data_IF_234925125392
#
_entry.id   IF_234925125392
#
_cell.length_a   1.000
_cell.length_b   1.000
_cell.length_c   1.000
_cell.angle_alpha   90.00
_cell.angle_beta   90.00
_cell.angle_gamma   90.00
#
_symmetry.space_group_name_H-M   'P 1'
#
loop_
_entity.id
_entity.type
_entity.pdbx_description
1 polymer ?
#
# COMPACT_ATOMS: atom_id res chain seq x y z
N UNK A 1 -0.47 5.96 -19.15
CA UNK A 1 0.35 4.89 -18.30
C UNK A 1 -1.00 3.74 -17.42
N UNK A 2 -0.28 2.32 -18.14
CA UNK A 2 -1.27 1.36 -17.43
C UNK A 2 -0.25 0.77 -16.34
N UNK A 3 -1.20 1.01 -15.02
CA UNK A 3 -0.66 0.47 -13.96
C UNK A 3 -0.97 -0.82 -14.05
N UNK A 4 0.15 -1.51 -14.22
CA UNK A 4 -0.21 -3.38 -13.91
C UNK A 4 0.05 -3.51 -12.64
N UNK A 5 -1.16 -4.74 -12.26
CA UNK A 5 -1.63 -5.18 -11.31
C UNK A 5 -0.25 -5.36 -10.01
N UNK A 6 1.05 -6.06 -10.63
CA UNK A 6 2.08 -5.78 -10.29
C UNK A 6 3.12 -5.41 -9.82
N UNK A 7 2.55 -3.95 -10.28
CA UNK A 7 3.35 -2.59 -10.18
C UNK A 7 2.52 -2.06 -8.95
N UNK A 8 1.39 -2.23 -8.77
CA UNK A 8 0.49 -1.09 -7.74
C UNK A 8 0.97 -2.04 -6.60
N UNK A 9 1.20 -3.84 -6.19
CA UNK A 9 1.56 -4.18 -5.28
C UNK A 9 3.22 -4.08 -5.07
N UNK A 10 4.05 -4.05 -5.79
CA UNK A 10 5.33 -3.85 -5.96
C UNK A 10 5.45 -2.13 -4.89
N UNK A 11 4.75 -1.64 -5.73
CA UNK A 11 4.91 0.12 -4.50
C UNK A 11 4.07 0.23 -2.95
N UNK A 12 3.24 -0.48 -3.17
CA UNK A 12 2.31 -0.74 -1.86
C UNK A 12 3.73 -1.42 -1.00
N UNK A 13 4.13 -2.59 -1.27
CA UNK A 13 5.03 -3.22 -0.63
C UNK A 13 6.19 -2.34 -0.33
N UNK A 14 6.49 -1.26 -0.93
CA UNK A 14 8.06 -0.69 -0.95
C UNK A 14 7.74 0.25 0.14
N UNK A 15 6.39 0.64 0.31
CA UNK A 15 6.15 1.76 0.93
C UNK A 15 5.60 1.34 2.18
N UNK A 16 5.32 0.24 2.61
CA UNK A 16 5.43 -0.25 4.12
C UNK A 16 6.74 -0.68 4.35
N UNK A 17 7.56 -1.22 3.42
CA UNK A 17 8.70 -1.10 4.17
C UNK A 17 9.87 0.28 4.40
N UNK A 18 9.29 1.21 3.99
CA UNK A 18 9.78 2.29 3.71
C UNK A 18 9.41 2.82 5.11
N UNK A 19 8.05 2.92 5.46
CA UNK A 19 7.80 3.90 6.58
C UNK A 19 8.01 2.85 7.66
N UNK A 20 7.42 1.40 8.22
CA UNK A 20 8.49 0.69 9.05
C UNK A 20 9.68 0.65 9.19
N UNK A 21 10.64 0.57 8.01
CA UNK A 21 11.77 0.76 7.85
C UNK A 21 12.75 1.93 8.86
N UNK A 22 12.00 3.36 8.46
CA UNK A 22 12.00 4.56 8.91
C UNK A 22 11.57 4.98 10.29
N UNK A 23 10.67 3.96 11.07
CA UNK A 23 10.32 4.06 12.26
C UNK A 23 11.10 3.01 12.71
N UNK A 24 12.21 2.19 12.22
CA UNK A 24 13.26 1.08 12.71
C UNK A 24 14.39 1.85 12.94
N UNK A 25 14.97 3.17 11.99
CA UNK A 25 16.04 3.60 12.12
C UNK A 25 15.69 4.48 13.63
N UNK A 26 14.95 5.13 13.45
CA UNK A 26 14.80 6.32 14.47
C UNK A 26 14.73 5.99 15.83
N UNK A 27 14.18 4.53 16.36
CA UNK A 27 14.09 4.11 17.42
C UNK A 27 15.46 3.46 17.27
N UNK A 28 16.16 3.09 16.55
CA UNK A 28 17.48 2.58 16.66
C UNK A 28 18.29 3.62 17.21
N UNK A 29 18.34 5.13 16.23
CA UNK A 29 18.97 6.00 16.94
C UNK A 29 18.49 6.15 18.27
N UNK A 30 17.71 6.63 18.71
CA UNK A 30 17.03 6.97 19.72
C UNK A 30 17.69 6.23 21.05
N UNK A 31 17.64 4.69 21.00
CA UNK A 31 18.27 4.02 21.69
C UNK A 31 20.05 4.19 21.61
N UNK A 32 20.57 3.89 20.88
CA UNK A 32 22.04 4.13 20.54
C UNK A 32 22.53 5.57 21.37
N UNK A 33 21.59 6.62 20.62
CA UNK A 33 21.92 8.26 21.66
C UNK A 33 21.44 8.19 23.23
N UNK A 34 21.08 7.58 23.60
CA UNK A 34 20.50 7.04 25.10
C UNK A 34 21.29 6.58 25.60
N UNK A 35 22.11 6.92 26.90
CA UNK A 35 22.54 6.28 28.41
C UNK A 35 22.01 4.72 28.32
N UNK A 36 20.90 4.46 27.57
CA UNK A 36 20.65 3.17 27.98
C UNK A 36 21.37 1.84 27.43
N UNK A 37 22.46 2.35 26.83
CA UNK A 37 23.57 1.20 26.31
C UNK A 37 24.36 0.19 27.28
N UNK A 38 23.99 0.88 28.62
CA UNK A 38 24.79 0.64 30.16
C UNK A 38 23.94 -0.73 30.53
N UNK A 39 22.59 -0.59 30.67
CA UNK A 39 21.92 -1.97 31.12
C UNK A 39 21.36 -3.15 30.15
N UNK A 40 21.40 -3.98 30.80
CA UNK A 40 20.94 -5.68 29.84
C UNK A 40 19.31 -5.05 29.83
N UNK A 41 18.52 -4.79 31.07
CA UNK A 41 17.58 -4.84 30.76
C UNK A 41 16.48 -4.12 29.81
N UNK A 42 17.00 -2.93 29.25
CA UNK A 42 16.90 -2.11 28.12
C UNK A 42 17.13 -2.43 26.81
N UNK A 43 18.38 -3.62 26.83
CA UNK A 43 18.23 -4.18 25.45
C UNK A 43 17.62 -5.38 25.24
N UNK A 44 17.23 -6.10 26.27
CA UNK A 44 15.91 -7.12 25.43
C UNK A 44 14.63 -6.50 25.62
N UNK A 45 13.88 -4.78 26.29
CA UNK A 45 12.84 -3.88 25.45
C UNK A 45 12.97 -3.87 24.09
N UNK A 46 14.49 -3.04 23.38
CA UNK A 46 14.99 -2.83 22.31
C UNK A 46 14.75 -4.45 21.28
N UNK A 47 15.39 -5.64 21.54
CA UNK A 47 15.04 -6.57 21.26
C UNK A 47 13.88 -7.10 20.60
N UNK A 48 13.05 -7.16 21.59
CA UNK A 48 11.24 -6.85 21.72
C UNK A 48 11.05 -5.95 20.85
N UNK A 49 11.41 -4.77 20.88
CA UNK A 49 10.53 -4.07 19.42
C UNK A 49 11.15 -4.18 18.47
N UNK A 50 12.38 -4.56 17.90
CA UNK A 50 12.67 -4.90 16.83
C UNK A 50 11.83 -6.29 16.53
N UNK A 51 11.88 -7.56 17.42
CA UNK A 51 10.66 -8.37 16.65
C UNK A 51 9.53 -8.19 16.15
N UNK A 52 9.07 -7.02 17.17
CA UNK A 52 7.41 -6.74 16.94
C UNK A 52 7.55 -5.57 15.54
N UNK A 53 8.34 -5.08 15.35
CA UNK A 53 8.59 -4.11 13.82
C UNK A 53 8.73 -5.32 12.74
N UNK A 54 9.11 -6.51 12.97
CA UNK A 54 9.75 -7.37 11.96
C UNK A 54 8.51 -8.16 11.60
N UNK A 55 7.70 -8.68 12.58
CA UNK A 55 6.31 -9.52 12.82
C UNK A 55 5.18 -8.15 11.81
N UNK A 56 5.28 -7.51 12.39
CA UNK A 56 4.54 -6.26 11.49
C UNK A 56 4.64 -6.14 10.40
N UNK A 57 5.77 -6.00 9.71
CA UNK A 57 6.03 -6.01 8.29
C UNK A 57 5.74 -7.43 7.47
N UNK A 58 6.47 -8.85 8.62
CA UNK A 58 5.40 -9.65 8.17
C UNK A 58 4.26 -9.99 7.56
N UNK A 59 3.08 -9.76 8.80
CA UNK A 59 1.79 -9.24 8.53
C UNK A 59 1.31 -8.19 7.47
N UNK A 60 2.17 -7.24 7.05
CA UNK A 60 1.73 -6.71 6.29
C UNK A 60 2.29 -7.43 4.71
N UNK A 61 3.19 -8.05 4.77
CA UNK A 61 3.39 -8.90 3.54
C UNK A 61 2.48 -9.80 3.09
N UNK A 62 2.26 -10.81 4.47
CA UNK A 62 0.73 -11.43 4.05
C UNK A 62 -0.89 -10.68 3.50
N UNK A 63 -0.89 -9.69 4.45
CA UNK A 63 -2.09 -8.97 3.60
C UNK A 63 -2.02 -9.12 2.29
N UNK A 64 -0.93 -8.28 1.69
CA UNK A 64 -1.02 -7.33 0.64
C UNK A 64 -0.79 -9.29 -0.19
N UNK A 65 -0.10 -10.07 -0.29
CA UNK A 65 -0.13 -11.35 -0.82
C UNK A 65 -1.68 -11.66 -0.92
N UNK A 66 -1.81 -11.69 0.16
CA UNK A 66 -3.34 -12.45 0.27
C UNK A 66 -4.42 -11.45 -0.64
N UNK A 67 -4.50 -9.85 -0.77
CA UNK A 67 -5.26 -8.86 -1.25
C UNK A 67 -4.81 -9.47 -2.85
N UNK A 68 -3.62 -9.64 -3.20
CA UNK A 68 -2.96 -9.69 -4.49
C UNK A 68 -3.62 -11.24 -4.88
N UNK A 69 -3.97 -12.08 -4.35
CA UNK A 69 -4.29 -13.66 -4.56
C UNK A 69 -5.76 -13.49 -4.77
N UNK A 70 -6.25 -12.49 -3.91
CA UNK A 70 -8.30 -12.30 -3.88
C UNK A 70 -8.31 -11.74 -5.26
N UNK A 71 -7.27 -10.90 -5.88
CA UNK A 71 -7.75 -10.57 -7.54
C UNK A 71 -8.49 -8.81 -6.98
N UNK A 72 -8.25 -8.60 -5.57
CA UNK A 72 -8.70 -6.94 -5.29
C UNK A 72 -8.20 -5.69 -6.28
N UNK A 73 -6.67 -6.42 -6.83
CA UNK A 73 -5.89 -5.54 -7.85
C UNK A 73 -6.39 -5.58 -9.44
N UNK A 74 -7.09 -6.70 -9.72
CA UNK A 74 -7.38 -7.45 -10.97
C UNK A 74 -8.31 -6.27 -11.66
N UNK A 75 -9.14 -5.24 -10.78
CA UNK A 75 -10.24 -4.65 -11.48
C UNK A 75 -10.00 -3.00 -11.33
N UNK A 76 -8.55 -2.59 -11.48
CA UNK A 76 -8.86 -1.19 -11.11
C UNK A 76 -9.09 -0.30 -12.56
N UNK A 77 -8.91 -0.99 -13.77
CA UNK A 77 -9.51 -0.27 -14.94
C UNK A 77 -11.06 -0.32 -15.09
N UNK A 78 -12.24 -1.69 -14.47
CA UNK A 78 -13.46 -1.69 -15.08
C UNK A 78 -14.20 -0.03 -14.72
N UNK A 79 -13.94 0.50 -14.08
CA UNK A 79 -14.52 1.84 -13.34
C UNK A 79 -14.36 3.14 -14.54
N UNK A 80 -13.24 3.00 -14.91
CA UNK A 80 -12.92 3.92 -15.81
C UNK A 80 -13.47 3.54 -17.09
N UNK A 81 -13.45 2.52 -17.60
CA UNK A 81 -13.84 1.85 -18.74
C UNK A 81 -15.53 2.03 -18.65
N UNK A 82 -16.29 1.63 -17.79
CA UNK A 82 -17.47 2.36 -17.27
C UNK A 82 -18.30 3.60 -17.46
N UNK A 83 -17.55 4.31 -16.69
CA UNK A 83 -17.35 5.62 -16.59
C UNK A 83 -17.58 5.99 -18.36
N UNK A 84 -16.75 5.73 -19.12
CA UNK A 84 -16.09 6.05 -20.38
C UNK A 84 -17.59 5.71 -21.71
N UNK A 85 -17.76 4.50 -20.71
CA UNK A 85 -19.05 3.83 -21.83
C UNK A 85 -20.71 4.49 -21.60
N UNK A 86 -20.24 5.13 -20.37
CA UNK A 86 -21.82 5.81 -19.62
C UNK A 86 -21.54 7.26 -20.65
N UNK A 87 -20.57 8.03 -20.69
CA UNK A 87 -20.40 9.44 -21.32
C UNK A 87 -20.69 8.93 -22.84
N UNK A 88 -20.09 8.06 -23.76
CA UNK A 88 -20.37 7.89 -24.99
C UNK A 88 -22.00 7.60 -24.87
N UNK A 89 -22.63 6.57 -24.31
CA UNK A 89 -23.98 6.57 -24.13
C UNK A 89 -25.01 7.97 -24.29
N UNK A 90 -24.27 8.74 -23.12
CA UNK A 90 -25.50 9.74 -22.73
C UNK A 90 -25.03 11.22 -24.16
N UNK A 91 -23.49 10.81 -24.84
CA UNK A 91 -23.79 11.88 -26.17
C UNK A 91 -24.32 11.41 -26.89
N UNK A 92 -24.49 10.15 -27.35
CA UNK A 92 -25.34 9.43 -28.24
C UNK A 92 -26.93 9.98 -28.49
N UNK A 93 -26.98 9.84 -27.26
CA UNK A 93 -28.43 10.14 -26.70
C UNK A 93 -28.89 11.75 -27.32
N UNK A 94 -27.85 12.50 -26.86
CA UNK A 94 -27.95 13.97 -27.42
C UNK A 94 -28.11 14.06 -28.50
N UNK A 95 -27.17 13.70 -29.16
CA UNK A 95 -27.32 13.56 -30.66
C UNK A 95 -28.61 13.35 -31.70
N UNK A 96 -28.75 12.10 -31.26
CA UNK A 96 -29.99 11.60 -31.38
C UNK A 96 -31.27 12.66 -30.98
N UNK A 97 -31.74 13.31 -30.08
CA UNK A 97 -32.58 14.21 -29.60
C UNK A 97 -32.65 15.16 -30.17
N UNK A 98 -31.00 15.98 -30.59
CA UNK A 98 -30.70 16.91 -31.61
C UNK A 98 -31.31 16.93 -33.26
N UNK A 99 -31.38 15.56 -33.54
CA UNK A 99 -31.80 14.87 -34.97
C UNK A 99 -32.92 15.03 -35.11
N UNK A 100 -33.94 14.49 -34.01
CA UNK A 100 -35.41 14.49 -34.05
C UNK A 100 -36.21 15.45 -33.88
N UNK A 101 -35.74 16.64 -33.47
CA UNK A 101 -36.65 18.03 -33.65
C UNK A 101 -36.20 18.44 -34.56
#
# INVERSE_FOLDING_TARGET
>A
MRFDQKTVGIVLTVLVVFVVGGLMVERTVEFLNSDFSNNETDFRGFLIQIFAHILTIIGWLFIIIAAFLKGHFNDIEKPKTDILELEEKIRKKEIMDRKGG
#
